data_IF_197347654949
#
_entry.id   IF_197347654949
#
_cell.length_a   1.000
_cell.length_b   1.000
_cell.length_c   1.000
_cell.angle_alpha   90.00
_cell.angle_beta   90.00
_cell.angle_gamma   90.00
#
_symmetry.space_group_name_H-M   'P 1'
#
loop_
_entity.id
_entity.type
_entity.pdbx_description
1 polymer ?
#
# COMPACT_ATOMS: atom_id res chain seq x y z
N UNK A 1 21.79 19.76 -33.94
CA UNK A 1 20.63 18.92 -33.64
C UNK A 1 21.14 18.78 -32.17
N UNK A 2 20.03 19.02 -31.02
CA UNK A 2 20.91 18.90 -30.01
C UNK A 2 19.98 17.68 -29.24
N UNK A 3 20.72 16.83 -28.86
CA UNK A 3 20.43 15.74 -28.07
C UNK A 3 19.75 15.99 -26.83
N UNK A 4 18.66 15.53 -26.68
CA UNK A 4 18.17 15.69 -25.20
C UNK A 4 18.39 14.05 -24.74
N UNK A 5 19.12 14.15 -24.14
CA UNK A 5 19.71 12.90 -22.75
C UNK A 5 18.54 12.81 -21.94
N UNK A 6 18.03 12.13 -22.61
CA UNK A 6 16.72 11.30 -20.91
C UNK A 6 17.61 10.49 -20.38
N UNK A 7 17.88 11.78 -19.22
CA UNK A 7 18.38 11.41 -17.85
C UNK A 7 17.08 9.88 -17.41
N UNK A 8 17.03 8.70 -17.82
CA UNK A 8 16.40 7.52 -17.30
C UNK A 8 16.72 7.80 -15.70
N UNK A 9 15.64 8.13 -14.70
CA UNK A 9 16.02 8.19 -12.90
C UNK A 9 16.09 6.58 -13.12
N UNK A 10 17.49 6.14 -12.74
CA UNK A 10 17.44 4.44 -12.21
C UNK A 10 16.08 3.96 -11.56
N UNK A 11 15.41 3.21 -11.81
CA UNK A 11 14.14 2.11 -10.89
C UNK A 11 15.15 1.89 -9.73
N UNK A 12 14.77 2.28 -8.47
CA UNK A 12 15.10 2.03 -7.51
C UNK A 12 13.95 0.62 -6.35
N UNK A 13 15.06 -0.03 -5.72
CA UNK A 13 14.16 -0.81 -4.94
C UNK A 13 13.85 -0.50 -3.63
N UNK A 14 12.27 -0.50 -3.76
CA UNK A 14 11.88 -0.26 -2.54
C UNK A 14 12.20 -0.80 -0.70
N UNK A 15 12.64 -1.79 -1.41
CA UNK A 15 13.51 -2.70 0.14
C UNK A 15 14.18 -3.59 -0.71
N UNK A 16 15.31 -4.26 -0.06
CA UNK A 16 15.51 -5.52 0.42
C UNK A 16 15.43 -6.60 0.95
N UNK A 17 15.89 -7.67 0.37
CA UNK A 17 16.19 -8.89 1.51
C UNK A 17 17.35 -9.55 1.54
N UNK A 18 17.64 -9.64 2.28
CA UNK A 18 18.82 -10.17 3.04
C UNK A 18 18.40 -11.88 3.86
N UNK A 19 19.06 -12.65 4.07
CA UNK A 19 18.83 -13.97 4.87
C UNK A 19 17.92 -13.87 6.02
N UNK A 20 16.52 -14.18 5.82
CA UNK A 20 15.28 -13.53 6.90
C UNK A 20 15.19 -12.17 7.59
N UNK A 21 15.49 -11.13 6.42
CA UNK A 21 15.26 -9.86 6.78
C UNK A 21 14.79 -9.19 5.68
N UNK A 22 13.96 -7.93 5.85
CA UNK A 22 13.35 -7.18 4.47
C UNK A 22 14.24 -6.16 5.55
N UNK A 23 15.14 -5.56 4.53
CA UNK A 23 15.83 -4.21 4.94
C UNK A 23 15.40 -3.06 4.00
N UNK A 24 14.11 -2.11 4.64
CA UNK A 24 13.79 -0.99 4.38
C UNK A 24 14.06 0.41 3.92
N UNK A 25 14.24 0.95 3.18
CA UNK A 25 14.38 2.30 3.53
C UNK A 25 13.53 3.09 3.19
N UNK A 26 14.10 4.37 4.65
CA UNK A 26 12.85 5.25 5.18
C UNK A 26 12.12 6.57 3.95
N UNK A 27 13.17 6.58 2.92
CA UNK A 27 12.54 7.45 2.04
C UNK A 27 11.43 7.27 1.33
N UNK A 28 11.27 5.56 1.75
CA UNK A 28 9.48 5.52 1.19
C UNK A 28 8.84 5.60 2.12
N UNK A 29 9.14 5.31 3.04
CA UNK A 29 8.18 5.67 4.31
C UNK A 29 7.85 7.02 5.01
N UNK A 30 7.17 7.47 4.46
CA UNK A 30 6.57 8.70 5.67
C UNK A 30 5.90 8.20 6.70
N UNK A 31 6.23 9.17 7.55
CA UNK A 31 5.78 8.67 9.43
C UNK A 31 3.71 8.50 9.31
N UNK A 32 3.50 7.78 9.70
CA UNK A 32 2.01 8.20 10.51
C UNK A 32 1.80 9.02 11.13
N UNK A 33 0.77 10.51 11.05
CA UNK A 33 0.75 11.25 11.93
C UNK A 33 0.29 10.50 13.58
N UNK A 34 0.93 10.90 14.38
CA UNK A 34 0.83 10.43 15.79
C UNK A 34 -0.30 11.23 16.04
N UNK A 35 -1.91 11.01 16.28
CA UNK A 35 -2.81 11.83 17.53
C UNK A 35 -3.14 10.80 18.54
N UNK A 36 -3.33 10.99 19.08
CA UNK A 36 -4.14 9.43 20.56
C UNK A 36 -5.53 10.36 20.46
N UNK A 37 -6.42 9.22 20.69
CA UNK A 37 -7.65 9.52 21.36
C UNK A 37 -8.50 8.33 22.26
N UNK A 38 -9.09 8.87 23.23
CA UNK A 38 -9.46 7.98 24.02
C UNK A 38 -10.50 7.13 23.87
N UNK A 39 -10.73 6.35 24.57
CA UNK A 39 -11.70 5.38 24.43
C UNK A 39 -12.22 5.00 22.94
N UNK A 40 -11.11 4.38 22.30
CA UNK A 40 -10.88 3.38 20.70
C UNK A 40 -11.19 2.27 20.50
N UNK A 41 -10.60 1.96 22.29
CA UNK A 41 -10.42 0.52 21.81
C UNK A 41 -11.76 -0.17 23.34
N UNK A 42 -12.06 -1.50 23.27
CA UNK A 42 -11.30 -2.52 22.15
C UNK A 42 -11.71 -1.95 20.76
N UNK A 43 -10.68 -1.92 19.77
CA UNK A 43 -11.03 -1.93 18.51
C UNK A 43 -12.19 -3.25 18.04
N UNK A 44 -12.63 -2.63 16.66
CA UNK A 44 -13.77 -3.46 16.35
C UNK A 44 -13.02 -4.05 15.01
N UNK A 45 -13.37 -5.48 15.15
CA UNK A 45 -12.53 -6.37 13.67
C UNK A 45 -13.62 -5.87 12.63
N UNK A 46 -12.99 -5.59 11.31
CA UNK A 46 -13.96 -5.37 10.29
C UNK A 46 -13.70 -6.52 9.32
N UNK A 47 -12.54 -7.06 9.22
CA UNK A 47 -12.35 -8.23 8.47
C UNK A 47 -11.11 -8.87 9.08
N UNK A 48 -10.95 -10.42 8.76
CA UNK A 48 -9.70 -11.51 8.61
C UNK A 48 -9.72 -11.99 7.25
N UNK A 49 -8.22 -11.80 7.59
CA UNK A 49 -8.05 -12.88 6.09
C UNK A 49 -6.85 -13.23 6.33
N UNK A 50 -7.06 -14.73 5.88
CA UNK A 50 -5.52 -15.66 6.15
C UNK A 50 -5.14 -15.69 4.83
N UNK A 51 -3.35 -15.11 4.56
CA UNK A 51 -2.93 -14.88 3.42
C UNK A 51 -1.78 -16.02 3.32
N UNK A 52 -1.63 -17.02 2.35
CA UNK A 52 -1.15 -17.83 2.35
C UNK A 52 0.26 -17.45 1.11
N UNK A 53 1.40 -18.20 1.47
CA UNK A 53 2.58 -17.95 0.86
C UNK A 53 2.40 -19.23 -0.08
N UNK A 54 2.96 -19.52 -1.56
CA UNK A 54 3.24 -20.37 -1.76
C UNK A 54 4.30 -21.62 -1.45
N UNK A 55 5.00 -21.48 -0.25
CA UNK A 55 5.62 -22.07 0.18
C UNK A 55 5.18 -22.91 1.64
N UNK A 56 3.91 -22.49 1.75
CA UNK A 56 2.77 -23.22 2.89
C UNK A 56 2.79 -21.85 3.66
N UNK A 57 3.52 -21.25 4.51
CA UNK A 57 3.59 -19.99 5.43
C UNK A 57 2.40 -19.19 4.81
N UNK A 58 1.54 -18.89 6.07
CA UNK A 58 0.77 -17.98 6.58
C UNK A 58 0.90 -16.79 7.45
N UNK A 59 -0.40 -16.46 7.11
CA UNK A 59 -0.43 -14.87 8.18
C UNK A 59 -1.55 -14.86 8.66
N UNK A 60 -2.18 -14.18 9.02
CA UNK A 60 -3.62 -13.70 9.40
C UNK A 60 -3.73 -12.30 9.89
N UNK A 61 -4.59 -11.56 8.68
CA UNK A 61 -4.50 -10.02 8.53
C UNK A 61 -6.32 -9.21 9.10
N UNK A 62 -5.76 -8.97 10.14
CA UNK A 62 -6.57 -8.47 10.95
C UNK A 62 -7.35 -6.31 10.56
N UNK A 63 -8.09 -6.29 10.05
CA UNK A 63 -8.24 -4.89 9.53
C UNK A 63 -9.44 -4.52 10.80
N UNK A 64 -9.12 -3.19 11.47
CA UNK A 64 -10.02 -3.19 12.53
C UNK A 64 -10.36 -1.43 12.55
N UNK A 65 -11.25 -1.02 13.27
CA UNK A 65 -12.03 0.30 12.79
C UNK A 65 -11.87 0.68 14.75
N UNK A 66 -11.70 1.80 14.56
CA UNK A 66 -11.76 2.67 16.62
C UNK A 66 -13.29 2.34 17.04
N UNK A 67 -13.62 2.66 17.98
CA UNK A 67 -15.10 1.91 18.83
C UNK A 67 -16.10 2.96 17.97
N UNK A 68 -15.33 4.60 18.99
CA UNK A 68 -16.44 5.49 19.59
C UNK A 68 -16.07 6.98 18.36
N UNK A 69 -15.21 7.05 17.35
CA UNK A 69 -15.32 7.94 16.69
C UNK A 69 -16.24 7.93 15.33
N UNK A 70 -17.55 8.70 15.88
CA UNK A 70 -18.46 8.86 14.82
C UNK A 70 -18.78 9.84 13.61
N UNK A 71 -17.92 10.43 13.83
CA UNK A 71 -17.22 11.45 12.31
C UNK A 71 -15.94 10.79 11.28
N UNK A 72 -15.35 9.12 11.77
CA UNK A 72 -14.28 8.37 11.45
C UNK A 72 -14.79 8.52 9.72
N UNK A 73 -13.23 9.17 9.28
CA UNK A 73 -13.15 9.03 7.81
C UNK A 73 -13.02 7.94 7.47
N UNK A 74 -12.28 7.14 8.07
CA UNK A 74 -11.53 5.69 7.66
C UNK A 74 -12.57 4.32 7.87
N UNK A 75 -12.38 3.44 6.88
CA UNK A 75 -13.40 2.45 7.00
C UNK A 75 -12.26 1.44 7.86
N UNK A 76 -11.29 1.58 8.65
CA UNK A 76 -10.03 0.53 9.09
C UNK A 76 -9.28 1.49 9.36
N UNK A 77 -8.68 1.55 10.74
CA UNK A 77 -7.45 2.60 11.38
C UNK A 77 -6.14 1.50 12.09
N UNK A 78 -6.48 0.48 12.32
CA UNK A 78 -5.50 -0.78 12.61
C UNK A 78 -5.68 -1.71 11.80
N UNK A 79 -4.11 -1.96 11.01
CA UNK A 79 -4.02 -3.35 10.44
C UNK A 79 -3.09 -4.17 11.06
N UNK A 80 -3.19 -5.27 11.73
CA UNK A 80 -2.88 -6.11 12.57
C UNK A 80 -2.30 -7.42 12.10
N UNK A 81 -1.31 -7.97 11.98
CA UNK A 81 -0.71 -9.12 11.10
C UNK A 81 -0.35 -9.89 12.53
N UNK A 82 -0.73 -11.25 12.00
CA UNK A 82 -0.50 -12.54 13.21
C UNK A 82 0.36 -13.47 11.94
N UNK A 83 1.29 -14.14 12.84
CA UNK A 83 2.16 -15.32 12.25
C UNK A 83 2.03 -16.33 13.36
N UNK A 84 1.48 -17.49 13.50
CA UNK A 84 1.24 -18.71 14.65
C UNK A 84 0.71 -18.00 15.25
N UNK A 85 -0.65 -17.19 15.48
CA UNK A 85 -0.96 -16.53 16.22
C UNK A 85 -0.22 -15.20 17.33
N UNK A 86 0.88 -15.34 16.46
CA UNK A 86 1.30 -13.71 17.44
C UNK A 86 1.42 -12.63 16.68
N UNK A 87 1.24 -11.62 17.27
CA UNK A 87 1.38 -10.19 16.43
C UNK A 87 2.86 -10.26 16.25
N UNK A 88 2.90 -9.74 14.36
CA UNK A 88 4.02 -9.66 13.92
C UNK A 88 4.31 -8.28 13.41
N UNK A 89 3.33 -7.68 13.45
CA UNK A 89 3.03 -6.24 12.95
C UNK A 89 1.95 -5.69 13.45
N UNK A 90 1.56 -4.35 13.67
CA UNK A 90 0.34 -3.57 14.21
C UNK A 90 0.81 -2.31 13.59
N UNK A 91 -0.01 -1.49 12.95
CA UNK A 91 0.06 -0.34 11.79
C UNK A 91 -1.51 0.17 12.95
N UNK A 92 -0.94 1.60 13.15
CA UNK A 92 -2.32 2.55 13.26
C UNK A 92 -1.66 3.56 12.36
N UNK A 93 -3.17 3.80 11.60
CA UNK A 93 -3.17 5.25 11.04
C UNK A 93 -4.36 6.36 11.87
N UNK A 94 -4.53 7.59 12.16
CA UNK A 94 -5.10 8.48 11.72
C UNK A 94 -6.13 8.36 11.29
N UNK A 95 -5.96 8.53 10.40
CA UNK A 95 -6.86 9.27 9.19
C UNK A 95 -7.34 7.71 8.55
N UNK A 96 -7.25 6.03 8.81
CA UNK A 96 -7.14 5.11 8.61
C UNK A 96 -6.99 4.75 7.14
N UNK A 97 -7.47 3.34 6.86
CA UNK A 97 -7.60 2.96 5.16
C UNK A 97 -9.26 2.94 4.84
N UNK A 98 -9.18 2.92 3.43
CA UNK A 98 -10.73 2.45 2.57
C UNK A 98 -10.79 1.44 2.36
N UNK A 99 -12.02 1.06 2.20
CA UNK A 99 -12.50 -0.38 1.35
C UNK A 99 -12.52 0.29 -0.43
N UNK A 100 -11.53 -0.66 -1.06
CA UNK A 100 -11.40 -0.56 -2.31
C UNK A 100 -12.19 -1.23 -3.30
N UNK A 101 -13.31 0.06 -3.24
CA UNK A 101 -14.26 -0.75 -4.24
C UNK A 101 -13.84 0.29 -5.39
N UNK A 102 -13.82 1.52 -5.63
CA UNK A 102 -13.49 2.22 -6.41
C UNK A 102 -11.81 2.49 -7.14
N UNK A 103 -10.92 1.40 -6.73
CA UNK A 103 -10.19 1.50 -7.38
C UNK A 103 -9.84 0.58 -8.60
N UNK A 104 -8.70 0.57 -9.32
CA UNK A 104 -8.68 -0.24 -10.53
C UNK A 104 -8.37 -1.63 -10.39
N UNK A 105 -8.69 -2.37 -10.82
CA UNK A 105 -8.74 -3.59 -10.72
C UNK A 105 -7.44 -4.41 -11.03
N UNK A 106 -6.89 -4.20 -12.26
CA UNK A 106 -6.19 -4.67 -12.64
C UNK A 106 -5.73 -6.52 -13.00
N UNK A 107 -6.84 -7.01 -12.67
CA UNK A 107 -6.72 -8.52 -12.84
C UNK A 107 -5.60 -9.43 -11.87
N UNK A 108 -5.76 -8.36 -10.92
CA UNK A 108 -5.04 -8.66 -9.69
C UNK A 108 -5.69 -8.79 -8.24
N UNK A 109 -5.17 -9.99 -7.51
CA UNK A 109 -5.83 -10.35 -5.83
C UNK A 109 -6.78 -9.04 -5.16
N UNK A 110 -7.71 -9.34 -4.97
CA UNK A 110 -8.56 -7.98 -3.91
C UNK A 110 -8.95 -8.70 -3.13
N UNK A 111 -8.89 -8.00 -1.81
CA UNK A 111 -9.88 -7.99 -0.89
C UNK A 111 -10.61 -7.20 -0.68
N UNK A 112 -11.70 -6.96 0.43
CA UNK A 112 -12.26 -5.81 0.67
C UNK A 112 -11.40 -4.68 0.57
N UNK A 113 -10.42 -4.68 1.46
CA UNK A 113 -8.98 -3.94 1.97
C UNK A 113 -8.16 -3.38 1.66
N UNK A 114 -7.37 -4.21 0.67
CA UNK A 114 -6.01 -4.45 0.32
C UNK A 114 -5.91 -5.25 -0.94
N UNK A 115 -4.93 -4.99 -2.09
CA UNK A 115 -4.66 -5.92 -3.27
C UNK A 115 -3.10 -6.74 -2.54
N UNK A 116 -3.76 -8.10 -2.62
CA UNK A 116 -2.36 -9.54 -2.33
C UNK A 116 -1.95 -9.91 -3.50
N UNK A 117 -0.55 -9.66 -3.38
CA UNK A 117 0.22 -10.00 -4.48
C UNK A 117 1.59 -10.75 -4.49
N UNK A 118 1.86 -11.90 -4.89
CA UNK A 118 3.20 -12.79 -4.83
C UNK A 118 4.08 -12.45 -5.38
N UNK A 119 5.59 -11.35 -5.06
CA UNK A 119 6.19 -11.62 -5.64
C UNK A 119 7.05 -12.91 -5.98
N UNK A 120 7.14 -13.38 -5.18
CA UNK A 120 7.98 -14.98 -5.16
C UNK A 120 7.39 -16.00 -4.60
N UNK A 121 8.22 -17.07 -4.45
CA UNK A 121 7.24 -18.28 -3.80
C UNK A 121 6.94 -18.17 -2.26
N UNK A 122 7.91 -17.35 -1.48
CA UNK A 122 8.07 -17.31 -0.39
C UNK A 122 7.94 -15.75 0.15
N UNK A 123 7.49 -14.57 -1.02
CA UNK A 123 6.85 -12.96 0.09
C UNK A 123 5.97 -12.62 -1.19
N UNK A 124 5.28 -12.46 -0.18
CA UNK A 124 3.71 -11.43 -0.45
C UNK A 124 3.73 -9.90 -0.44
N UNK A 125 2.73 -9.27 -0.80
CA UNK A 125 3.42 -7.88 -0.78
C UNK A 125 1.17 -7.53 -0.89
N UNK A 126 1.05 -6.83 -0.02
CA UNK A 126 0.09 -6.37 0.77
C UNK A 126 -0.39 -4.66 0.37
N UNK A 127 -1.18 -4.42 -0.22
CA UNK A 127 -1.49 -2.64 -0.60
C UNK A 127 -2.50 -2.52 -0.26
N UNK A 128 -2.79 -1.16 0.70
CA UNK A 128 -3.34 -0.74 1.60
C UNK A 128 -3.66 0.61 0.81
N UNK A 129 -4.84 1.36 0.69
CA UNK A 129 -5.07 2.61 0.19
C UNK A 129 -6.15 3.55 1.15
N UNK A 130 -5.43 4.23 1.75
CA UNK A 130 -5.84 5.44 2.68
C UNK A 130 -6.67 6.05 2.04
N UNK A 131 -7.64 7.00 3.28
CA UNK A 131 -8.47 7.91 2.72
C UNK A 131 -8.57 9.15 2.07
N UNK A 132 -9.13 9.34 0.74
CA UNK A 132 -9.29 10.66 0.41
C UNK A 132 -9.65 11.56 1.41
N UNK A 133 -8.92 12.22 1.33
CA UNK A 133 -9.27 13.85 2.24
C UNK A 133 -9.09 14.94 1.75
N UNK A 134 -10.11 16.12 1.45
CA UNK A 134 -9.92 17.05 1.11
C UNK A 134 -8.53 17.26 -0.36
N UNK A 135 -9.01 16.87 -0.92
CA UNK A 135 -8.32 16.76 -2.31
C UNK A 135 -7.20 16.81 -2.41
N UNK A 136 -6.33 15.51 -1.65
CA UNK A 136 -5.08 15.37 -1.16
C UNK A 136 -4.79 13.81 -1.66
N UNK A 137 -3.59 13.31 -2.09
CA UNK A 137 -3.70 12.22 -2.73
C UNK A 137 -3.76 11.23 -1.31
N UNK A 138 -4.13 10.13 -1.46
CA UNK A 138 -4.63 9.30 -0.21
C UNK A 138 -3.21 8.40 0.32
N UNK A 139 -2.53 7.74 1.45
CA UNK A 139 -1.58 7.25 1.66
C UNK A 139 -1.89 6.05 0.57
N UNK A 140 -0.80 5.39 0.32
CA UNK A 140 -0.48 4.13 -0.31
C UNK A 140 0.46 3.38 0.74
N UNK A 141 -0.01 2.46 1.78
CA UNK A 141 0.96 1.72 2.47
C UNK A 141 0.97 0.28 2.23
N UNK A 142 2.65 0.16 1.94
CA UNK A 142 2.69 -1.61 1.33
C UNK A 142 3.66 -2.39 3.00
N UNK A 143 2.95 -3.50 3.02
CA UNK A 143 3.40 -4.46 3.72
C UNK A 143 3.93 -5.67 3.22
N UNK A 144 5.17 -5.93 3.54
CA UNK A 144 5.49 -7.33 3.04
C UNK A 144 5.58 -8.30 3.97
N UNK A 145 4.88 -9.74 3.53
CA UNK A 145 4.90 -10.66 4.64
C UNK A 145 6.47 -11.55 3.60
N UNK A 146 7.17 -11.92 4.69
CA UNK A 146 8.28 -12.86 4.39
C UNK A 146 9.05 -13.64 5.81
N UNK A 147 9.08 -14.98 6.20
CA UNK A 147 9.74 -16.06 6.31
C UNK A 147 9.21 -15.33 7.87
N UNK A 148 8.11 -15.31 8.49
CA UNK A 148 7.25 -15.40 9.60
C UNK A 148 7.43 -13.45 10.14
N UNK A 149 8.02 -12.75 9.55
CA UNK A 149 7.70 -11.24 9.38
C UNK A 149 6.63 -10.48 8.49
N UNK A 150 6.21 -9.50 8.89
CA UNK A 150 5.64 -8.26 8.04
C UNK A 150 6.12 -6.98 8.65
N UNK A 151 6.59 -6.17 7.77
CA UNK A 151 7.32 -5.27 7.55
C UNK A 151 6.45 -4.28 6.82
N UNK A 152 6.01 -3.02 6.92
CA UNK A 152 5.92 -1.80 6.07
C UNK A 152 7.05 -1.74 5.36
N UNK A 153 7.43 -1.12 4.38
CA UNK A 153 8.21 -1.17 3.55
C UNK A 153 8.06 0.39 2.30
N UNK A 154 6.78 0.53 2.03
CA UNK A 154 6.41 2.18 1.93
C UNK A 154 5.03 2.37 2.41
N UNK A 155 5.45 3.89 2.32
CA UNK A 155 4.02 4.30 3.04
C UNK A 155 4.19 6.03 2.23
N UNK A 156 3.69 6.36 0.71
CA UNK A 156 3.02 7.34 0.51
C UNK A 156 2.03 8.44 0.01
N UNK A 157 1.98 9.53 -0.39
CA UNK A 157 0.49 9.98 -0.66
C UNK A 157 1.19 9.82 -2.16
N UNK A 158 0.00 8.96 -2.66
CA UNK A 158 -0.14 8.88 -3.97
C UNK A 158 -1.85 8.22 -4.59
N UNK A 159 -2.55 8.71 -5.82
CA UNK A 159 -3.68 8.09 -6.21
C UNK A 159 -3.06 6.84 -7.07
N UNK A 160 -3.97 5.76 -7.31
CA UNK A 160 -3.75 4.51 -8.36
C UNK A 160 -4.49 4.89 -9.54
N UNK A 161 -3.75 5.36 -10.27
CA UNK A 161 -4.74 6.17 -11.27
C UNK A 161 -4.50 4.89 -12.42
N UNK A 162 -3.99 3.62 -12.98
CA UNK A 162 -3.74 2.75 -13.15
C UNK A 162 -2.99 1.12 -12.75
N UNK A 163 -3.46 -0.34 -13.10
CA UNK A 163 -2.49 -0.71 -12.82
C UNK A 163 -3.03 -1.86 -14.22
N UNK A 164 -1.48 -2.32 -14.36
CA UNK A 164 -1.14 -3.46 -15.07
C UNK A 164 -0.51 -4.34 -15.21
N UNK A 165 -1.43 -5.34 -16.20
CA UNK A 165 -0.76 -6.99 -15.70
C UNK A 165 -0.14 -7.52 -17.32
N UNK A 166 1.23 -7.71 -16.97
CA UNK A 166 1.62 -8.49 -17.87
C UNK A 166 2.72 -9.31 -17.58
N UNK A 167 2.32 -10.83 -17.70
CA UNK A 167 2.80 -11.66 -17.18
C UNK A 167 2.65 -11.75 -16.08
N UNK A 168 3.96 -11.61 -15.78
CA UNK A 168 4.61 -12.01 -14.27
C UNK A 168 4.96 -10.42 -13.50
N UNK A 169 5.36 -9.53 -14.72
CA UNK A 169 4.96 -7.97 -14.22
C UNK A 169 3.49 -7.24 -14.08
N UNK A 170 3.89 -6.68 -12.68
CA UNK A 170 2.49 -5.98 -12.15
C UNK A 170 3.07 -4.59 -11.79
N UNK A 171 2.40 -3.68 -12.84
CA UNK A 171 2.44 -1.83 -13.02
C UNK A 171 1.49 -1.09 -12.63
N UNK A 172 1.78 -0.66 -10.81
CA UNK A 172 0.71 0.65 -10.48
C UNK A 172 1.54 2.09 -11.11
N UNK A 173 0.38 2.34 -11.73
CA UNK A 173 0.79 3.68 -12.44
C UNK A 173 0.18 4.65 -11.06
N UNK A 174 0.88 5.66 -10.94
CA UNK A 174 0.48 6.23 -9.57
C UNK A 174 0.57 7.81 -9.78
N UNK A 175 -0.18 8.53 -9.70
CA UNK A 175 -0.39 10.24 -9.42
C UNK A 175 0.00 10.70 -7.74
N UNK A 176 1.27 11.61 -7.98
CA UNK A 176 1.31 12.15 -6.88
C UNK A 176 0.85 13.43 -6.51
N UNK A 177 0.21 13.85 -7.61
CA UNK A 177 -1.00 15.37 -7.36
C UNK A 177 -2.21 15.37 -8.02
N UNK A 178 -2.89 16.18 -7.24
CA UNK A 178 -4.26 16.28 -7.66
C UNK A 178 -4.67 17.16 -8.72
N UNK A 179 -5.38 16.66 -9.56
CA UNK A 179 -5.76 17.59 -10.98
C UNK A 179 -6.71 18.83 -10.92
N UNK A 180 -6.42 19.53 -11.23
CA UNK A 180 -7.35 20.67 -11.39
C UNK A 180 -7.73 20.40 -12.27
N UNK A 181 -9.22 20.73 -12.85
CA UNK A 181 -9.63 21.17 -13.99
C UNK A 181 -10.06 22.46 -13.62
N UNK A 182 -10.47 23.00 -15.25
CA UNK A 182 -10.92 24.16 -15.28
C UNK A 182 -12.41 23.76 -16.11
N UNK A 183 -13.11 22.65 -16.50
CA UNK A 183 -13.74 21.91 -17.00
C UNK A 183 -13.65 20.82 -16.90
N UNK A 184 -14.66 19.74 -17.17
CA UNK A 184 -14.81 18.09 -17.02
C UNK A 184 -13.63 17.19 -17.89
N UNK A 185 -13.28 18.14 -18.91
CA UNK A 185 -12.08 17.36 -19.58
C UNK A 185 -10.64 17.87 -19.70
N UNK A 186 -10.20 19.08 -18.79
CA UNK A 186 -9.01 19.68 -19.46
C UNK A 186 -8.23 20.28 -18.31
N UNK A 187 -7.35 19.51 -17.45
CA UNK A 187 -6.75 19.85 -16.35
C UNK A 187 -5.80 21.03 -16.74
N UNK A 188 -5.82 21.95 -15.46
CA UNK A 188 -4.97 22.71 -14.93
C UNK A 188 -3.60 22.91 -14.93
N UNK A 189 -3.28 21.71 -14.62
CA UNK A 189 -1.81 21.38 -14.30
C UNK A 189 -1.69 20.05 -14.93
N UNK A 190 -0.60 19.81 -14.70
CA UNK A 190 0.29 18.16 -15.52
C UNK A 190 0.32 17.01 -14.49
N UNK A 191 -0.78 15.91 -14.73
CA UNK A 191 -0.07 14.45 -13.83
C UNK A 191 1.37 14.29 -13.57
N UNK A 192 1.73 14.23 -12.17
CA UNK A 192 2.80 14.24 -11.97
C UNK A 192 2.96 12.15 -11.68
N UNK A 193 3.36 11.51 -12.86
CA UNK A 193 3.42 10.08 -12.37
C UNK A 193 4.38 9.66 -12.06
N UNK A 194 4.32 8.28 -11.17
CA UNK A 194 4.99 7.63 -11.22
C UNK A 194 4.75 6.04 -11.36
N UNK A 195 5.89 4.89 -11.15
CA UNK A 195 5.37 3.86 -11.62
C UNK A 195 6.26 2.60 -10.06
N UNK A 196 5.39 1.90 -9.65
CA UNK A 196 5.30 1.43 -8.83
C UNK A 196 5.35 -0.38 -9.31
N UNK A 197 6.18 -0.88 -9.37
CA UNK A 197 6.78 -1.97 -10.62
C UNK A 197 6.93 -3.40 -9.40
N UNK A 198 6.30 -4.46 -9.63
CA UNK A 198 6.36 -5.70 -9.16
C UNK A 198 6.88 -6.37 -9.95
N UNK A 199 8.00 -7.16 -9.62
CA UNK A 199 8.47 -8.07 -11.17
C UNK A 199 9.78 -8.96 -10.72
N UNK A 200 9.57 -10.22 -10.83
CA UNK A 200 10.79 -11.14 -10.29
C UNK A 200 11.17 -11.10 -8.76
N UNK A 201 10.25 -11.46 -8.08
CA UNK A 201 10.55 -11.18 -6.54
C UNK A 201 10.87 -9.43 -6.15
N UNK A 202 10.73 -8.58 -6.88
CA UNK A 202 11.22 -7.46 -6.21
C UNK A 202 10.14 -5.89 -6.54
N UNK A 203 10.54 -5.68 -5.79
CA UNK A 203 9.51 -3.84 -5.82
C UNK A 203 10.56 -2.90 -6.24
N UNK A 204 9.84 -2.20 -7.20
CA UNK A 204 10.47 -0.80 -7.62
C UNK A 204 9.78 0.47 -7.36
N UNK A 205 10.49 1.39 -7.24
CA UNK A 205 9.73 3.01 -7.06
C UNK A 205 10.38 4.01 -8.17
N UNK A 206 9.75 4.18 -9.76
CA UNK A 206 10.47 5.14 -10.22
C UNK A 206 9.48 6.47 -9.88
#
# INVERSE_FOLDING_TARGET
MILLVQTTKAQELIFETTTGEIVTKSKFIDPFRKKTYNNITPYILKQTTNESLQNGDSYTINCLKYRNWENDPGDVHIIQVLHQGKEVLKLNKVDGWRYINKEPDGGITKTKFYYSIDLDKNTKVLIFVGIYIQSLPPYISMIVLKSGKATLVFNKPCYINEIKKQGNKIDFILRKNTLEYVNSSTPVNQPILKTLTMENGRMYFK
#
